data_IF_526606374118
#
_entry.id   IF_526606374118
#
_cell.length_a   1.000
_cell.length_b   1.000
_cell.length_c   1.000
_cell.angle_alpha   90.00
_cell.angle_beta   90.00
_cell.angle_gamma   90.00
#
_symmetry.space_group_name_H-M   'P 1'
#
loop_
_entity.id
_entity.type
_entity.pdbx_description
1 polymer ?
#
# COMPACT_ATOMS: atom_id res chain seq x y z
N UNK A 1 -14.38 -1.28 0.34
CA UNK A 1 -13.25 -0.87 -0.35
C UNK A 1 -14.17 -0.74 -2.27
N UNK A 2 -13.86 0.65 -2.43
CA UNK A 2 -14.77 1.02 -3.83
C UNK A 2 -13.34 0.19 -4.93
N UNK A 3 -13.93 0.20 -6.07
CA UNK A 3 -13.30 -0.59 -7.13
C UNK A 3 -12.36 0.40 -7.81
N UNK A 4 -11.96 1.47 -7.49
CA UNK A 4 -11.12 2.67 -7.65
C UNK A 4 -10.19 2.41 -6.83
N UNK A 5 -10.84 2.29 -5.51
CA UNK A 5 -9.41 2.27 -5.20
C UNK A 5 -8.43 0.96 -5.09
N UNK A 6 -9.20 -0.13 -5.35
CA UNK A 6 -8.39 -1.73 -5.64
C UNK A 6 -7.54 -1.14 -6.71
N UNK A 7 -7.97 -0.60 -7.78
CA UNK A 7 -7.28 -0.21 -9.02
C UNK A 7 -6.01 0.11 -8.55
N UNK A 8 -6.22 1.50 -7.98
CA UNK A 8 -5.07 2.43 -7.24
C UNK A 8 -4.23 1.90 -6.63
N UNK A 9 -4.34 0.54 -5.53
CA UNK A 9 -3.67 -0.54 -4.72
C UNK A 9 -2.91 -1.10 -5.81
N UNK A 10 -3.42 -2.04 -6.81
CA UNK A 10 -3.09 -2.85 -8.03
C UNK A 10 -2.15 -2.39 -8.97
N UNK A 11 -2.27 -1.03 -9.12
CA UNK A 11 -1.12 -0.02 -9.61
C UNK A 11 -0.51 0.80 -9.09
N UNK A 12 -0.17 0.11 -7.72
CA UNK A 12 0.95 1.11 -6.95
C UNK A 12 2.57 0.71 -7.80
N UNK A 13 3.16 1.77 -8.01
CA UNK A 13 4.57 2.19 -8.45
C UNK A 13 5.53 1.25 -7.55
N UNK A 14 5.53 0.34 -6.54
CA UNK A 14 6.37 -0.35 -6.03
C UNK A 14 6.02 -1.71 -6.97
N UNK A 15 4.94 -1.86 -7.22
CA UNK A 15 4.60 -3.32 -7.43
C UNK A 15 4.99 -3.53 -9.27
N UNK A 16 4.69 -2.05 -9.81
CA UNK A 16 5.07 -2.10 -11.38
C UNK A 16 6.47 -1.84 -11.55
N UNK A 17 7.41 -1.69 -10.70
CA UNK A 17 8.79 -1.57 -10.72
C UNK A 17 9.67 -2.72 -10.37
N UNK A 18 8.68 -3.50 -9.48
CA UNK A 18 8.97 -4.97 -8.16
C UNK A 18 9.78 -4.69 -7.55
N UNK A 19 10.06 -3.65 -6.86
CA UNK A 19 10.59 -2.55 -5.53
C UNK A 19 9.84 -3.05 -3.93
N UNK A 20 11.11 -2.97 -3.04
CA UNK A 20 10.49 -3.20 -1.30
C UNK A 20 10.06 -1.56 -1.59
N UNK A 21 9.29 -0.92 -0.57
CA UNK A 21 9.09 0.06 -0.15
C UNK A 21 10.34 0.92 0.57
N UNK A 22 11.06 -0.02 0.62
CA UNK A 22 12.00 0.60 1.76
C UNK A 22 13.51 0.90 0.69
N UNK A 23 13.16 0.88 -0.52
CA UNK A 23 14.52 0.90 -1.95
C UNK A 23 15.40 2.14 -1.75
N UNK A 24 15.95 2.86 -2.50
CA UNK A 24 16.73 3.56 -2.00
C UNK A 24 16.14 4.27 -3.73
N UNK A 25 16.35 5.46 -3.39
CA UNK A 25 16.22 6.20 -5.28
C UNK A 25 16.91 5.88 -6.21
N UNK A 26 18.09 5.41 -6.03
CA UNK A 26 18.91 5.17 -7.31
C UNK A 26 18.64 3.73 -7.74
N UNK A 27 17.77 3.15 -6.50
CA UNK A 27 17.35 1.63 -7.33
C UNK A 27 16.27 2.09 -8.33
N UNK A 28 15.13 2.88 -7.75
CA UNK A 28 14.14 2.73 -8.72
C UNK A 28 14.56 3.51 -10.21
N UNK A 29 15.63 4.29 -9.99
CA UNK A 29 16.18 4.61 -11.53
C UNK A 29 16.28 3.21 -11.99
N UNK A 30 17.91 2.81 -11.47
CA UNK A 30 18.11 1.04 -12.09
C UNK A 30 16.69 0.48 -12.42
N UNK A 31 15.95 0.41 -11.75
CA UNK A 31 14.93 -1.03 -12.17
C UNK A 31 14.31 -0.41 -12.92
N UNK A 32 14.33 0.85 -12.87
CA UNK A 32 12.68 1.13 -14.17
C UNK A 32 13.48 1.43 -15.66
N UNK A 33 14.67 1.99 -15.34
CA UNK A 33 15.30 1.48 -16.90
C UNK A 33 15.47 0.40 -17.99
N UNK A 34 16.34 -0.60 -16.46
CA UNK A 34 16.15 -2.01 -16.55
C UNK A 34 14.64 -2.39 -17.15
N UNK A 35 13.86 -1.99 -17.17
CA UNK A 35 12.57 -3.20 -17.18
C UNK A 35 12.22 -2.22 -18.46
N UNK A 36 12.27 -0.91 -18.84
CA UNK A 36 12.21 0.10 -19.85
C UNK A 36 12.94 -0.66 -21.19
N UNK A 37 14.09 -0.88 -21.09
CA UNK A 37 15.21 -1.53 -22.11
C UNK A 37 14.63 -3.21 -22.38
N UNK A 38 14.07 -3.62 -21.27
CA UNK A 38 13.48 -5.13 -21.29
C UNK A 38 12.18 -5.38 -22.28
N UNK A 39 11.04 -4.06 -21.83
CA UNK A 39 10.07 -4.03 -22.71
C UNK A 39 10.29 -3.69 -24.43
N UNK A 40 11.40 -2.70 -23.97
CA UNK A 40 11.71 -2.20 -25.61
C UNK A 40 12.04 -3.79 -26.86
N UNK A 41 12.52 -4.63 -26.01
CA UNK A 41 13.73 -5.74 -26.45
C UNK A 41 12.54 -6.74 -26.59
N UNK A 42 11.01 -6.82 -26.14
CA UNK A 42 9.81 -7.81 -26.10
C UNK A 42 10.36 -8.62 -25.22
N UNK A 43 11.07 -8.85 -23.99
CA UNK A 43 11.16 -9.67 -23.00
C UNK A 43 9.89 -9.92 -22.20
N UNK A 44 10.10 -11.42 -21.90
CA UNK A 44 8.38 -11.76 -21.38
C UNK A 44 8.44 -11.60 -19.70
N UNK A 45 9.54 -11.44 -19.49
CA UNK A 45 9.38 -11.24 -18.34
C UNK A 45 9.46 -9.68 -17.66
N UNK A 46 9.25 -8.71 -19.24
CA UNK A 46 9.05 -7.23 -18.87
C UNK A 46 7.42 -6.81 -18.67
N UNK A 47 6.25 -7.81 -19.31
CA UNK A 47 5.29 -7.42 -19.78
C UNK A 47 4.52 -7.67 -18.84
N UNK A 48 4.66 -8.25 -17.34
CA UNK A 48 4.08 -8.12 -16.35
C UNK A 48 4.42 -8.56 -15.05
N UNK A 49 3.68 -7.93 -14.73
CA UNK A 49 4.07 -7.80 -12.81
C UNK A 49 3.28 -8.34 -11.84
N UNK A 50 3.87 -9.19 -10.76
CA UNK A 50 3.12 -9.67 -9.58
C UNK A 50 2.38 -9.26 -8.94
N UNK A 51 1.37 -9.26 -8.73
CA UNK A 51 0.14 -7.91 -7.64
C UNK A 51 -0.37 -9.05 -6.31
N UNK A 52 -1.11 -8.64 -5.51
CA UNK A 52 -1.93 -9.54 -4.47
C UNK A 52 -2.98 -10.01 -4.93
N UNK A 53 -3.73 -9.53 -6.45
CA UNK A 53 -4.58 -9.80 -6.96
C UNK A 53 -4.40 -10.75 -8.23
N UNK A 54 -3.15 -11.29 -8.60
CA UNK A 54 -2.47 -12.07 -9.58
C UNK A 54 -1.43 -11.07 -10.31
N UNK A 55 -0.92 -11.51 -11.52
CA UNK A 55 -0.21 -10.63 -12.60
C UNK A 55 -1.07 -9.76 -13.28
N UNK A 56 -0.42 -8.66 -13.20
CA UNK A 56 -1.14 -7.73 -14.39
C UNK A 56 -0.27 -6.71 -15.38
N UNK A 57 -0.94 -6.37 -16.89
CA UNK A 57 0.20 -5.79 -17.63
C UNK A 57 1.09 -4.93 -17.33
N UNK A 58 1.90 -4.40 -17.53
CA UNK A 58 3.10 -3.76 -17.67
C UNK A 58 3.21 -2.82 -19.19
N UNK A 59 3.13 -1.71 -19.03
CA UNK A 59 3.92 -1.01 -20.22
C UNK A 59 4.67 0.07 -19.89
N UNK A 60 5.22 0.35 -21.12
CA UNK A 60 6.26 1.51 -21.21
C UNK A 60 5.62 2.93 -20.58
N UNK A 61 4.25 3.20 -20.55
CA UNK A 61 4.19 4.30 -19.77
C UNK A 61 3.99 4.31 -18.54
N UNK A 62 3.06 3.27 -17.62
CA UNK A 62 3.28 2.71 -16.65
C UNK A 62 4.12 2.62 -15.72
N UNK A 63 5.61 2.60 -16.23
CA UNK A 63 6.78 2.64 -15.73
C UNK A 63 7.39 3.75 -15.73
N UNK A 64 7.28 4.60 -16.73
CA UNK A 64 7.42 5.93 -16.56
C UNK A 64 6.64 6.85 -15.46
N UNK A 65 5.78 6.73 -15.46
CA UNK A 65 4.33 7.07 -14.23
C UNK A 65 5.53 6.45 -12.92
N UNK A 66 4.86 5.08 -12.95
CA UNK A 66 6.17 5.04 -11.45
C UNK A 66 7.29 5.57 -10.99
N UNK A 67 8.13 5.49 -12.12
CA UNK A 67 9.17 6.38 -11.83
C UNK A 67 8.75 7.63 -11.47
N UNK A 68 8.23 8.46 -12.02
CA UNK A 68 7.33 9.63 -11.46
C UNK A 68 7.40 10.29 -10.50
N UNK A 69 6.50 9.27 -9.72
CA UNK A 69 5.29 8.78 -8.71
C UNK A 69 6.61 8.62 -7.69
N UNK A 70 7.10 7.85 -7.24
CA UNK A 70 8.56 7.63 -6.85
C UNK A 70 9.83 8.64 -6.62
N UNK A 71 9.97 9.24 -7.40
CA UNK A 71 10.95 10.38 -7.69
C UNK A 71 10.51 11.21 -5.88
N UNK A 72 9.23 11.83 -6.55
CA UNK A 72 8.51 12.63 -5.79
C UNK A 72 8.40 12.34 -3.98
N UNK A 73 9.08 12.52 -3.08
CA UNK A 73 8.68 11.82 -1.74
C UNK A 73 7.71 12.01 -1.36
N UNK A 74 6.60 13.17 -1.30
CA UNK A 74 5.15 13.43 -1.08
C UNK A 74 4.63 12.30 -1.72
N UNK A 75 4.78 12.03 -2.94
CA UNK A 75 3.65 11.31 -3.69
C UNK A 75 4.04 9.54 -3.46
N UNK A 76 5.24 9.07 -2.76
CA UNK A 76 5.82 7.92 -2.36
C UNK A 76 5.47 7.79 -1.66
N UNK A 77 5.45 8.45 -0.45
CA UNK A 77 4.63 8.33 0.94
C UNK A 77 3.33 7.77 1.00
N UNK A 78 2.35 8.14 -0.11
CA UNK A 78 1.21 7.62 -0.31
C UNK A 78 0.92 6.25 -0.48
N UNK A 79 1.89 6.05 -1.28
CA UNK A 79 2.33 4.68 -2.11
C UNK A 79 2.47 3.51 -1.38
N UNK A 80 3.69 4.11 -0.30
CA UNK A 80 3.75 3.36 0.93
C UNK A 80 3.13 3.20 1.99
N UNK A 81 2.31 3.22 2.09
CA UNK A 81 1.08 3.77 2.87
C UNK A 81 -0.09 2.59 2.67
N UNK A 82 -0.38 2.87 1.29
CA UNK A 82 -1.00 1.37 0.59
C UNK A 82 -0.82 0.02 1.00
N UNK A 83 0.57 0.24 0.96
CA UNK A 83 1.58 -1.26 1.16
C UNK A 83 1.99 -1.49 2.26
N UNK A 84 2.01 -0.82 3.46
CA UNK A 84 1.62 -0.83 4.69
C UNK A 84 0.41 -1.49 5.11
N UNK A 85 -0.02 -2.04 4.73
CA UNK A 85 -1.27 -3.29 5.55
C UNK A 85 -0.25 -3.11 6.84
N UNK A 86 -1.05 -2.96 7.90
CA UNK A 86 -0.27 -3.46 8.78
C UNK A 86 -0.57 -5.40 8.85
N UNK A 87 0.69 -5.82 9.02
CA UNK A 87 0.66 -6.96 9.62
C UNK A 87 0.29 -6.45 10.90
N UNK A 88 -1.07 -6.29 11.58
CA UNK A 88 -1.46 -6.38 12.36
C UNK A 88 -0.75 -7.43 12.83
N UNK A 89 0.81 -7.51 13.74
CA UNK A 89 0.86 -8.62 14.25
C UNK A 89 -0.28 -9.16 15.45
N UNK A 90 -0.81 -10.49 14.89
CA UNK A 90 -2.23 -10.95 15.16
C UNK A 90 -1.75 -10.36 16.96
N UNK A 91 -2.51 -9.83 17.81
CA UNK A 91 -1.90 -9.24 19.14
C UNK A 91 -2.72 -10.41 19.43
N UNK A 92 -1.71 -10.81 20.67
CA UNK A 92 -1.54 -12.69 20.83
C UNK A 92 -3.52 -12.82 21.43
N UNK A 93 -4.13 -13.75 20.87
CA UNK A 93 -5.50 -14.09 21.28
C UNK A 93 -5.17 -14.22 22.86
N UNK A 94 -4.72 -13.42 23.75
CA UNK A 94 -5.21 -13.05 24.65
C UNK A 94 -6.56 -13.42 24.54
N UNK A 95 -7.12 -13.72 25.32
CA UNK A 95 -8.64 -14.01 25.42
C UNK A 95 -9.00 -12.36 26.29
N UNK A 96 -9.93 -11.21 24.98
CA UNK A 96 -10.28 -10.30 25.88
C UNK A 96 -10.92 -11.00 27.10
N UNK A 97 -10.32 -11.18 27.54
CA UNK A 97 -11.20 -11.14 29.06
C UNK A 97 -11.58 -9.44 29.25
N UNK A 98 -13.01 -9.91 28.41
CA UNK A 98 -13.92 -8.61 28.74
C UNK A 98 -14.38 -8.98 30.01
N UNK A 99 -13.67 -8.44 31.00
CA UNK A 99 -14.04 -7.36 32.23
C UNK A 99 -15.20 -6.84 31.46
N UNK A 100 -16.56 -7.35 31.33
CA UNK A 100 -17.81 -6.96 30.84
C UNK A 100 -17.92 -5.89 32.33
N UNK A 101 -16.95 -5.44 33.01
CA UNK A 101 -17.00 -4.27 33.09
C UNK A 101 -18.33 -3.20 33.43
N UNK A 102 -18.93 -3.28 34.34
CA UNK A 102 -20.66 -3.09 34.36
C UNK A 102 -21.32 -3.07 33.69
N UNK A 103 -22.34 -3.09 32.87
CA UNK A 103 -22.99 -2.32 31.78
C UNK A 103 -22.91 -0.98 31.37
N UNK A 104 -22.87 -0.13 32.26
CA UNK A 104 -23.02 1.60 33.03
C UNK A 104 -21.68 2.37 32.65
N UNK A 105 -20.51 1.25 32.31
CA UNK A 105 -19.24 2.25 32.06
C UNK A 105 -18.86 1.97 30.83
N UNK A 106 -19.67 1.10 29.75
CA UNK A 106 -18.60 1.16 28.46
C UNK A 106 -19.91 1.90 27.49
N UNK A 107 -19.88 3.18 27.70
CA UNK A 107 -20.73 3.88 26.98
C UNK A 107 -20.01 4.32 25.62
N UNK A 108 -21.33 3.76 24.92
CA UNK A 108 -20.91 2.79 23.34
C UNK A 108 -20.15 3.83 22.29
N UNK A 109 -19.69 3.69 21.32
CA UNK A 109 -18.64 4.10 20.23
C UNK A 109 -19.18 6.28 20.08
N UNK A 110 -20.66 5.96 20.22
CA UNK A 110 -21.68 7.61 20.11
C UNK A 110 -21.32 8.38 21.62
N UNK A 111 -20.74 7.57 22.44
CA UNK A 111 -20.21 8.78 23.66
C UNK A 111 -18.56 8.37 23.76
N UNK A 112 -18.26 8.04 22.89
CA UNK A 112 -16.59 8.06 23.09
C UNK A 112 -16.02 9.24 23.15
N UNK A 113 -16.92 10.65 21.60
CA UNK A 113 -15.97 11.81 22.12
C UNK A 113 -16.26 12.47 23.30
N UNK A 114 -17.11 12.64 24.68
CA UNK A 114 -17.29 13.29 25.57
C UNK A 114 -16.61 12.18 26.55
N UNK A 115 -16.48 11.29 26.11
CA UNK A 115 -15.28 10.25 27.46
C UNK A 115 -13.82 10.61 27.35
N UNK A 116 -13.18 11.03 26.28
CA UNK A 116 -11.71 11.46 25.39
C UNK A 116 -12.14 13.37 25.80
N UNK A 117 -12.87 13.51 26.62
CA UNK A 117 -12.78 14.98 26.73
C UNK A 117 -13.38 16.07 25.47
N UNK A 118 -13.49 15.96 24.04
CA UNK A 118 -14.12 16.59 23.36
C UNK A 118 -15.19 16.58 23.50
N UNK A 119 -15.61 18.33 23.21
CA UNK A 119 -17.07 19.08 23.51
C UNK A 119 -17.53 19.22 21.87
N UNK A 120 -18.69 19.05 22.03
CA UNK A 120 -19.70 18.74 21.00
C UNK A 120 -20.10 20.61 20.67
#
# INVERSE_FOLDING_TARGET
MTREARMRMLDNPFYVLELDPECARAEVERAGQRILAMLELGLSGAQRYPTPAGPQPRDHAKVRAAMAELRDPQRRLLHELWLCAPTLEAAPTQPLEHDCGDPQENPGFADAPRALGWRR
#
